data_IF_223206170433
#
_entry.id   IF_223206170433
#
_cell.length_a   1.000
_cell.length_b   1.000
_cell.length_c   1.000
_cell.angle_alpha   90.00
_cell.angle_beta   90.00
_cell.angle_gamma   90.00
#
_symmetry.space_group_name_H-M   'P 1'
#
loop_
_entity.id
_entity.type
_entity.pdbx_description
1 polymer ?
#
# COMPACT_ATOMS: atom_id res chain seq x y z
N UNK A 1 -7.94 5.99 -22.58
CA UNK A 1 -7.56 5.42 -20.91
C UNK A 1 -6.00 6.63 -20.80
N UNK A 2 -5.66 7.00 -19.77
CA UNK A 2 -4.57 7.34 -19.37
C UNK A 2 -3.32 6.89 -19.43
N UNK A 3 -3.91 5.35 -19.15
CA UNK A 3 -2.66 4.27 -18.94
C UNK A 3 -2.29 3.21 -19.86
N UNK A 4 -2.65 3.37 -20.83
CA UNK A 4 -3.15 2.68 -22.35
C UNK A 4 -1.55 2.43 -22.34
N UNK A 5 -1.34 0.87 -22.49
CA UNK A 5 0.12 0.39 -22.57
C UNK A 5 1.04 0.66 -21.51
N UNK A 6 0.65 0.94 -20.33
CA UNK A 6 1.40 0.81 -19.27
C UNK A 6 1.40 -0.38 -18.82
N UNK A 7 2.29 -0.98 -18.00
CA UNK A 7 2.55 -2.22 -16.90
C UNK A 7 2.22 -1.76 -14.93
N UNK A 8 1.21 -2.40 -14.14
CA UNK A 8 1.76 -2.07 -13.19
C UNK A 8 1.64 -3.31 -12.27
N UNK A 9 1.87 -2.88 -11.30
CA UNK A 9 2.32 -4.06 -10.01
C UNK A 9 1.93 -3.48 -8.91
N UNK A 10 1.22 -4.15 -8.43
CA UNK A 10 0.15 -3.99 -7.03
C UNK A 10 0.36 -4.86 -5.82
N UNK A 11 1.51 -4.51 -4.94
CA UNK A 11 1.30 -5.66 -4.04
C UNK A 11 0.43 -5.24 -2.68
N UNK A 12 -0.13 -6.90 -2.45
CA UNK A 12 -1.53 -6.92 -1.29
C UNK A 12 -1.98 -6.23 -1.73
N UNK A 13 -2.74 -7.06 -3.16
CA UNK A 13 -3.84 -6.52 -3.95
C UNK A 13 -5.04 -7.38 -4.40
N UNK A 14 -5.12 -8.24 -3.43
CA UNK A 14 -6.38 -9.59 -3.42
C UNK A 14 -7.35 -9.11 -3.02
N UNK A 15 -7.19 -7.67 -1.92
CA UNK A 15 -8.71 -6.98 -1.38
C UNK A 15 -8.47 -5.78 -0.60
N UNK A 16 -9.27 -4.99 -0.10
CA UNK A 16 -9.32 -3.56 0.46
C UNK A 16 -8.53 -2.71 -0.87
N UNK A 17 -7.31 -2.21 -0.01
CA UNK A 17 -7.13 -0.85 -0.73
C UNK A 17 -6.01 -1.06 -2.11
N UNK A 18 -5.31 -1.46 -1.69
CA UNK A 18 -4.73 -2.69 -3.17
C UNK A 18 -5.65 -3.46 -3.97
N UNK A 19 -6.53 -3.99 -3.84
CA UNK A 19 -7.43 -4.12 -5.08
C UNK A 19 -8.50 -3.03 -5.38
N UNK A 20 -8.93 -1.89 -4.91
CA UNK A 20 -9.47 -0.86 -5.20
C UNK A 20 -8.00 0.30 -6.15
N UNK A 21 -7.09 0.34 -5.75
CA UNK A 21 -6.18 0.82 -6.56
C UNK A 21 -5.76 -0.06 -7.75
N UNK A 22 -5.94 -1.33 -7.85
CA UNK A 22 -5.72 -1.98 -9.00
C UNK A 22 -6.94 -2.00 -9.76
N UNK A 23 -7.95 -2.01 -9.31
CA UNK A 23 -9.44 -1.50 -10.13
C UNK A 23 -9.46 -0.69 -11.16
N UNK A 24 -8.60 1.21 -10.54
CA UNK A 24 -8.64 1.79 -10.89
C UNK A 24 -7.63 2.09 -11.89
N UNK A 25 -6.22 1.52 -11.78
CA UNK A 25 -5.42 1.70 -12.84
C UNK A 25 -6.17 0.62 -14.16
N UNK A 26 -6.63 -0.33 -13.70
CA UNK A 26 -7.06 -1.63 -14.56
C UNK A 26 -8.09 -0.85 -15.87
N UNK A 27 -9.16 0.42 -14.98
CA UNK A 27 -10.00 1.27 -15.67
C UNK A 27 -9.90 1.91 -16.50
N UNK A 28 -8.36 2.71 -16.34
CA UNK A 28 -7.67 3.57 -17.05
C UNK A 28 -6.67 2.77 -18.05
N UNK A 29 -6.86 1.58 -18.33
CA UNK A 29 -6.16 0.34 -19.43
C UNK A 29 -4.71 0.50 -18.95
N UNK A 30 -4.15 -0.06 -18.02
CA UNK A 30 -2.59 -0.78 -17.46
C UNK A 30 -3.24 -2.06 -17.50
N UNK A 31 -2.01 -2.74 -18.28
CA UNK A 31 -1.55 -4.36 -17.63
C UNK A 31 -1.74 -4.19 -16.51
N UNK A 32 -2.11 -5.19 -15.73
CA UNK A 32 -2.43 -5.53 -14.16
C UNK A 32 -1.25 -6.82 -13.75
N UNK A 33 -0.32 -6.53 -12.77
CA UNK A 33 -0.30 -8.00 -11.80
C UNK A 33 -0.51 -7.43 -10.79
N UNK A 34 -1.75 -8.38 -10.18
CA UNK A 34 -2.00 -8.21 -8.70
C UNK A 34 -1.09 -9.60 -8.08
N UNK A 35 -0.82 -8.88 -6.63
CA UNK A 35 -0.27 -10.19 -5.39
C UNK A 35 -0.93 -10.26 -4.19
N UNK A 36 -1.00 -11.18 -3.83
CA UNK A 36 -1.31 -11.20 -2.18
C UNK A 36 -2.37 -12.91 -2.19
N UNK A 37 -2.15 -13.16 -1.04
CA UNK A 37 -2.79 -14.49 -0.72
C UNK A 37 -4.81 -14.19 -0.43
N UNK A 38 -5.15 -15.16 -0.30
CA UNK A 38 -6.85 -15.12 -0.04
C UNK A 38 -7.65 -16.40 -0.86
N UNK A 39 -8.99 -16.55 -0.83
CA UNK A 39 -10.16 -17.44 -0.94
C UNK A 39 -9.20 -17.20 -2.36
N UNK A 40 -9.02 -18.62 -3.38
CA UNK A 40 -8.52 -18.78 -4.27
C UNK A 40 -9.67 -18.87 -5.54
N UNK A 41 -10.46 -19.13 -5.57
CA UNK A 41 -12.34 -18.52 -6.17
C UNK A 41 -12.33 -17.02 -5.93
N UNK A 42 -12.38 -16.49 -5.06
CA UNK A 42 -12.06 -14.83 -4.80
C UNK A 42 -11.07 -14.42 -5.73
N UNK A 43 -10.08 -14.72 -5.72
CA UNK A 43 -8.55 -14.46 -6.53
C UNK A 43 -8.68 -14.23 -7.80
N UNK A 44 -8.93 -15.31 -8.54
CA UNK A 44 -9.54 -15.58 -9.68
C UNK A 44 -10.80 -15.17 -10.37
N UNK A 45 -11.62 -14.75 -9.38
CA UNK A 45 -12.24 -14.17 -9.91
C UNK A 45 -12.26 -12.63 -10.24
N UNK A 46 -11.14 -12.26 -9.21
CA UNK A 46 -10.97 -10.47 -9.33
C UNK A 46 -10.04 -10.58 -10.45
N UNK A 47 -9.25 -11.38 -10.62
CA UNK A 47 -8.02 -11.85 -11.62
C UNK A 47 -8.65 -11.68 -12.81
N UNK A 48 -9.80 -12.17 -13.18
CA UNK A 48 -10.32 -12.68 -14.38
C UNK A 48 -11.29 -11.10 -15.00
N UNK A 49 -11.97 -10.71 -13.78
CA UNK A 49 -12.62 -9.16 -14.25
C UNK A 49 -11.24 -8.34 -14.15
N UNK A 50 -10.01 -8.36 -13.71
CA UNK A 50 -9.06 -7.19 -14.43
C UNK A 50 -8.62 -7.72 -15.23
N UNK A 51 -8.80 -8.65 -15.93
CA UNK A 51 -7.39 -9.08 -17.01
C UNK A 51 -6.42 -8.95 -16.23
N UNK A 52 -6.17 -9.52 -15.37
CA UNK A 52 -4.71 -9.21 -14.89
C UNK A 52 -3.92 -10.64 -15.06
N UNK A 53 -2.87 -10.30 -14.25
CA UNK A 53 -1.52 -12.07 -13.96
C UNK A 53 -1.97 -11.56 -12.38
N UNK A 54 -1.98 -12.82 -11.38
CA UNK A 54 -1.95 -13.14 -10.20
C UNK A 54 -0.81 -14.01 -10.40
N UNK A 55 0.30 -13.22 -9.03
CA UNK A 55 1.10 -14.03 -8.00
C UNK A 55 1.22 -14.10 -6.81
N UNK A 56 1.34 -15.09 -6.15
CA UNK A 56 1.19 -15.55 -4.71
C UNK A 56 2.27 -15.13 -4.08
N UNK A 57 3.46 -14.38 -4.52
CA UNK A 57 4.88 -14.18 -3.89
C UNK A 57 4.65 -13.58 -2.46
N UNK A 58 5.45 -14.72 -1.61
CA UNK A 58 5.66 -13.53 0.01
C UNK A 58 6.37 -12.89 -0.05
N UNK A 59 5.48 -11.68 0.64
CA UNK A 59 6.65 -10.63 0.26
C UNK A 59 7.78 -10.25 1.61
N UNK A 60 7.74 -11.34 2.55
CA UNK A 60 8.63 -11.18 3.12
C UNK A 60 9.72 -12.27 2.65
N UNK A 61 9.40 -12.74 1.33
CA UNK A 61 10.68 -13.52 0.97
C UNK A 61 11.38 -12.69 -0.24
N UNK A 62 12.53 -12.14 -0.35
CA UNK A 62 13.04 -11.59 -1.29
C UNK A 62 13.06 -11.76 -2.13
N UNK A 63 13.43 -13.49 -2.62
CA UNK A 63 13.88 -14.60 -3.56
C UNK A 63 12.32 -14.57 -4.23
N UNK A 64 11.20 -14.77 -3.80
CA UNK A 64 9.87 -14.83 -3.99
C UNK A 64 9.77 -13.68 -4.66
N UNK A 65 9.96 -12.38 -4.19
CA UNK A 65 9.69 -11.11 -4.90
C UNK A 65 10.33 -10.74 -5.98
N UNK A 66 11.49 -11.47 -6.32
CA UNK A 66 12.68 -11.52 -7.45
C UNK A 66 11.83 -12.23 -8.54
N UNK A 67 11.08 -13.45 -7.96
CA UNK A 67 10.63 -14.17 -9.25
C UNK A 67 9.18 -13.57 -9.57
N UNK A 68 8.59 -13.13 -9.00
CA UNK A 68 7.51 -12.62 -9.02
C UNK A 68 7.58 -11.22 -10.32
N UNK A 69 8.72 -10.29 -10.04
CA UNK A 69 9.27 -9.11 -10.51
C UNK A 69 10.02 -9.78 -11.78
N UNK A 70 10.41 -10.57 -12.01
CA UNK A 70 10.75 -11.55 -13.76
C UNK A 70 9.77 -11.97 -14.17
N UNK A 71 9.04 -12.33 -13.32
CA UNK A 71 7.83 -12.91 -13.92
C UNK A 71 6.61 -12.14 -14.96
N UNK A 72 6.22 -10.83 -14.04
CA UNK A 72 5.89 -9.54 -14.50
C UNK A 72 6.64 -9.14 -15.59
N UNK A 73 7.63 -8.80 -15.78
CA UNK A 73 8.60 -8.16 -16.71
C UNK A 73 8.64 -9.25 -17.91
N UNK A 74 8.65 -10.82 -17.80
CA UNK A 74 8.35 -11.84 -18.60
C UNK A 74 6.98 -11.65 -19.38
N UNK A 75 5.88 -11.53 -18.70
CA UNK A 75 4.43 -12.08 -19.29
C UNK A 75 3.77 -10.32 -19.69
N UNK A 76 3.62 -9.47 -18.67
CA UNK A 76 3.59 -7.99 -19.26
C UNK A 76 4.17 -6.86 -19.70
N UNK A 77 5.41 -7.02 -19.20
CA UNK A 77 6.68 -6.12 -19.47
C UNK A 77 6.98 -5.62 -18.30
N UNK A 78 8.55 -4.60 -18.01
CA UNK A 78 8.77 -4.15 -16.85
C UNK A 78 7.80 -3.43 -16.46
N UNK A 79 7.46 -3.58 -14.97
CA UNK A 79 6.72 -2.19 -14.28
C UNK A 79 7.02 -0.39 -14.81
N UNK A 80 5.94 -0.05 -14.84
CA UNK A 80 5.87 1.62 -15.27
C UNK A 80 5.52 2.30 -14.21
N UNK A 81 4.45 1.08 -13.87
CA UNK A 81 4.07 2.03 -12.42
C UNK A 81 3.97 1.00 -11.15
N UNK A 82 4.51 1.01 -9.80
CA UNK A 82 5.00 -0.05 -8.65
C UNK A 82 3.98 0.57 -7.66
N UNK A 83 2.92 -0.43 -7.21
CA UNK A 83 2.11 0.32 -6.16
C UNK A 83 3.24 -0.82 -4.63
N UNK A 84 3.60 -0.60 -3.80
CA UNK A 84 4.22 -1.47 -2.41
C UNK A 84 2.54 -1.08 -1.49
N UNK A 85 2.00 -1.87 -1.83
CA UNK A 85 0.60 -1.93 -0.80
C UNK A 85 0.79 -2.89 -0.07
N UNK A 86 1.57 -3.96 -0.08
CA UNK A 86 1.51 -4.87 1.04
C UNK A 86 1.53 -4.95 2.35
N UNK A 87 0.98 -5.07 3.49
CA UNK A 87 1.38 -5.02 4.84
C UNK A 87 0.62 -5.63 5.89
N UNK A 88 1.18 -5.76 7.12
CA UNK A 88 0.73 -6.52 8.02
C UNK A 88 0.67 -5.63 9.56
N UNK A 89 0.31 -6.12 10.39
CA UNK A 89 -0.10 -5.02 11.63
C UNK A 89 -0.09 -6.18 12.82
N UNK A 90 0.87 -6.32 13.92
CA UNK A 90 0.27 -6.38 15.47
C UNK A 90 0.27 -5.34 16.38
N UNK A 91 -0.41 -5.48 17.48
CA UNK A 91 -0.45 -5.11 18.67
C UNK A 91 0.27 -5.48 19.90
N UNK A 92 1.17 -4.81 20.65
CA UNK A 92 1.55 -5.48 21.90
C UNK A 92 2.23 -4.38 22.24
N UNK A 93 2.43 -3.98 23.85
CA UNK A 93 3.44 -3.24 24.28
C UNK A 93 4.93 -3.82 24.03
N UNK A 94 5.72 -3.02 23.87
CA UNK A 94 6.95 -2.79 23.00
C UNK A 94 8.30 -4.11 24.45
N UNK A 95 7.60 -3.97 25.39
CA UNK A 95 8.64 -5.11 26.36
C UNK A 95 7.83 -6.97 25.91
N UNK A 96 6.65 -6.56 25.45
CA UNK A 96 6.11 -8.08 24.65
C UNK A 96 5.84 -8.44 23.32
N UNK A 97 6.29 -7.67 22.80
CA UNK A 97 6.30 -7.25 21.34
C UNK A 97 6.67 -8.56 21.04
N UNK A 98 6.34 -9.67 20.47
CA UNK A 98 6.90 -10.82 19.66
C UNK A 98 8.06 -10.61 18.46
N UNK A 99 9.42 -11.08 18.71
CA UNK A 99 10.24 -10.97 17.54
C UNK A 99 10.36 -11.29 16.39
N UNK A 100 9.66 -12.15 16.41
CA UNK A 100 9.01 -12.96 14.80
C UNK A 100 8.15 -12.07 14.64
N UNK A 101 7.41 -11.37 15.11
CA UNK A 101 6.46 -10.48 14.86
C UNK A 101 6.98 -9.29 14.23
N UNK A 102 7.56 -8.85 15.20
CA UNK A 102 8.58 -7.26 14.58
C UNK A 102 9.51 -7.39 13.07
N UNK A 103 9.93 -8.75 12.86
CA UNK A 103 10.83 -9.20 12.20
C UNK A 103 9.87 -9.20 10.68
N UNK A 104 8.83 -9.76 10.76
CA UNK A 104 7.46 -10.00 9.79
C UNK A 104 7.18 -8.46 9.19
N UNK A 105 6.86 -7.47 10.38
CA UNK A 105 6.21 -6.56 9.97
C UNK A 105 7.18 -5.68 9.58
N UNK A 106 8.45 -5.38 9.78
CA UNK A 106 9.94 -5.03 8.79
C UNK A 106 10.15 -5.62 7.48
N UNK A 107 9.84 -6.81 6.97
CA UNK A 107 10.50 -7.93 6.03
C UNK A 107 9.29 -7.22 5.09
N UNK A 108 7.54 -6.97 5.26
CA UNK A 108 6.67 -6.66 5.00
C UNK A 108 6.47 -5.55 4.24
N UNK A 109 6.43 -4.43 5.43
CA UNK A 109 5.82 -3.45 5.26
C UNK A 109 6.73 -2.20 4.79
N UNK A 110 8.16 -3.07 4.76
CA UNK A 110 8.93 -1.44 4.99
C UNK A 110 10.48 -2.66 3.88
N UNK A 111 11.29 -3.77 3.68
CA UNK A 111 12.12 -4.33 3.09
C UNK A 111 11.46 -5.00 1.84
N UNK A 112 10.30 -5.26 1.74
CA UNK A 112 9.49 -5.55 0.66
C UNK A 112 9.31 -4.74 -0.82
N UNK A 113 8.86 -2.92 -0.01
CA UNK A 113 9.27 -1.87 -0.73
C UNK A 113 10.62 -1.45 -1.47
N UNK A 114 11.66 -2.12 -0.45
CA UNK A 114 12.83 -1.94 -0.89
C UNK A 114 13.15 -3.09 -2.12
N UNK A 115 12.88 -3.97 -1.97
CA UNK A 115 13.17 -4.99 -3.00
C UNK A 115 12.75 -4.77 -4.37
N UNK A 116 11.12 -4.58 -4.63
CA UNK A 116 10.00 -4.23 -5.83
C UNK A 116 10.88 -3.06 -6.62
N UNK A 117 11.38 -2.09 -5.42
CA UNK A 117 11.73 -0.54 -6.40
C UNK A 117 13.35 -0.77 -6.55
N UNK A 118 13.79 -1.81 -5.91
CA UNK A 118 15.42 -1.73 -6.72
C UNK A 118 15.33 -2.51 -8.50
N UNK A 119 14.56 -3.66 -8.18
CA UNK A 119 14.07 -4.29 -9.27
C UNK A 119 13.45 -3.39 -10.20
N UNK A 120 12.57 -2.66 -10.09
CA UNK A 120 11.71 -2.11 -11.22
C UNK A 120 12.62 -0.63 -11.74
N UNK A 121 13.24 -0.09 -10.82
CA UNK A 121 13.79 1.47 -10.69
C UNK A 121 14.04 1.41 -12.20
N UNK A 122 15.93 0.28 -12.55
CA UNK A 122 16.28 0.42 -14.08
C UNK A 122 15.64 0.37 -15.73
N UNK A 123 14.75 -0.40 -15.88
CA UNK A 123 13.75 -0.40 -16.15
C UNK A 123 13.06 0.94 -16.79
N UNK A 124 12.60 1.74 -15.58
CA UNK A 124 12.00 2.62 -15.78
C UNK A 124 12.98 4.15 -16.56
N UNK A 125 13.96 3.99 -15.38
CA UNK A 125 15.47 4.30 -15.68
C UNK A 125 15.28 5.12 -17.39
N UNK A 126 15.77 3.58 -17.78
CA UNK A 126 15.78 3.42 -19.68
C UNK A 126 14.28 3.88 -20.28
N UNK A 127 13.06 3.77 -19.63
CA UNK A 127 12.18 4.10 -20.34
C UNK A 127 11.71 5.91 -19.81
N UNK A 128 12.83 6.39 -19.28
CA UNK A 128 12.63 8.12 -19.13
C UNK A 128 11.35 8.11 -18.49
N UNK A 129 10.96 7.05 -17.46
CA UNK A 129 9.52 7.23 -16.74
C UNK A 129 9.07 6.13 -16.00
N UNK A 130 8.74 7.04 -14.51
CA UNK A 130 7.63 5.25 -13.56
C UNK A 130 6.87 6.31 -12.52
N UNK A 131 6.18 5.32 -11.93
CA UNK A 131 5.23 5.95 -10.65
C UNK A 131 5.70 5.10 -9.67
N UNK A 132 5.96 5.31 -8.72
CA UNK A 132 5.99 4.41 -7.40
C UNK A 132 5.21 4.78 -5.94
N UNK A 133 4.36 4.42 -5.33
CA UNK A 133 3.85 4.47 -5.19
C UNK A 133 3.84 3.75 -3.48
N UNK A 134 4.08 3.96 -2.35
CA UNK A 134 4.11 3.57 -0.99
C UNK A 134 2.71 3.65 -0.43
N UNK A 135 1.87 2.90 0.31
CA UNK A 135 1.25 2.60 0.87
C UNK A 135 1.74 2.89 2.35
N UNK A 136 1.25 4.05 3.02
CA UNK A 136 1.85 4.08 3.78
C UNK A 136 1.24 4.41 5.27
N UNK A 137 1.06 5.16 5.82
CA UNK A 137 -0.05 5.12 6.53
C UNK A 137 -0.01 6.70 7.67
N UNK A 138 -0.87 7.43 8.54
CA UNK A 138 -0.77 8.66 9.52
C UNK A 138 0.19 7.92 10.55
N UNK A 139 0.67 6.72 10.62
CA UNK A 139 1.83 6.20 11.49
C UNK A 139 2.94 6.23 10.83
N UNK A 140 3.08 6.97 9.82
CA UNK A 140 4.27 7.73 8.93
C UNK A 140 5.07 9.05 9.22
N UNK A 141 3.88 9.86 9.90
CA UNK A 141 3.66 10.97 10.26
C UNK A 141 3.79 11.22 12.43
N UNK A 142 3.12 10.21 12.71
CA UNK A 142 2.73 10.10 13.99
C UNK A 142 2.85 8.51 14.72
N UNK A 143 2.80 8.85 15.78
CA UNK A 143 3.10 7.52 16.95
C UNK A 143 1.68 6.72 17.56
N UNK A 144 1.57 5.40 17.72
CA UNK A 144 0.45 4.86 18.72
C UNK A 144 1.58 3.80 19.87
N UNK A 145 0.96 3.84 20.65
CA UNK A 145 1.16 3.16 21.68
C UNK A 145 0.96 1.89 21.20
N UNK A 146 1.65 0.49 21.44
CA UNK A 146 1.53 -0.40 21.20
C UNK A 146 1.79 -1.07 19.59
N UNK A 147 2.35 -0.28 18.91
CA UNK A 147 2.42 -0.37 17.16
C UNK A 147 3.75 -0.08 16.87
N UNK A 148 4.98 -0.90 18.03
CA UNK A 148 6.29 -0.39 17.92
C UNK A 148 6.89 -0.24 16.43
N UNK A 149 7.01 -2.29 16.04
CA UNK A 149 7.10 -2.36 14.88
C UNK A 149 6.30 -1.74 13.73
N UNK A 150 5.01 -1.97 13.66
CA UNK A 150 4.23 -0.79 12.75
C UNK A 150 4.52 0.74 12.08
N UNK A 151 4.97 1.45 13.58
CA UNK A 151 5.25 2.89 13.16
C UNK A 151 6.46 2.94 12.81
N UNK A 152 7.72 1.94 13.77
CA UNK A 152 8.92 1.95 12.61
C UNK A 152 8.94 1.69 11.19
N UNK A 153 8.06 0.98 10.31
CA UNK A 153 8.27 0.59 9.28
C UNK A 153 7.37 1.80 8.82
N UNK A 154 6.11 2.06 8.80
CA UNK A 154 5.87 3.42 8.48
C UNK A 154 6.68 4.58 8.35
N UNK A 155 7.30 5.18 9.41
CA UNK A 155 8.41 6.13 9.42
C UNK A 155 9.29 5.67 8.57
N UNK A 156 9.54 4.31 8.17
CA UNK A 156 11.25 4.17 7.12
C UNK A 156 10.52 4.24 5.89
N UNK A 157 9.02 3.89 5.93
CA UNK A 157 8.93 3.81 4.23
C UNK A 157 8.60 5.26 3.83
N UNK A 158 8.36 6.04 4.51
CA UNK A 158 8.37 7.74 3.89
C UNK A 158 9.66 7.71 3.68
N UNK A 159 11.25 7.78 4.84
CA UNK A 159 11.94 8.14 4.42
C UNK A 159 12.60 7.30 3.59
N UNK A 160 12.28 6.13 2.86
CA UNK A 160 12.91 5.88 2.02
C UNK A 160 12.09 6.11 1.08
N UNK A 161 10.83 6.57 0.63
CA UNK A 161 10.41 7.21 -0.90
C UNK A 161 11.36 8.58 -0.84
N UNK A 162 11.33 9.45 0.05
CA UNK A 162 11.77 10.62 -0.21
C UNK A 162 13.38 10.49 -0.76
N UNK A 163 14.17 9.84 -0.35
CA UNK A 163 15.71 9.11 -0.93
C UNK A 163 15.22 8.11 -2.29
N UNK A 164 14.36 7.53 -2.74
CA UNK A 164 14.07 7.40 -4.33
C UNK A 164 13.69 8.23 -4.93
N UNK A 165 12.81 9.61 -4.28
CA UNK A 165 12.22 10.32 -5.32
C UNK A 165 13.50 11.13 -5.85
N UNK A 166 15.22 11.56 -4.51
CA UNK A 166 16.35 12.99 -4.89
C UNK A 166 16.74 11.67 -5.87
N UNK A 167 16.91 10.23 -6.02
CA UNK A 167 17.85 9.29 -6.87
C UNK A 167 17.25 9.21 -8.34
N UNK A 168 15.89 9.76 -8.81
CA UNK A 168 14.83 9.03 -9.48
C UNK A 168 14.53 10.18 -10.16
N UNK A 169 14.84 11.63 -9.46
CA UNK A 169 14.38 12.94 -10.08
C UNK A 169 14.62 13.51 -11.68
N UNK A 170 15.76 13.23 -11.92
CA UNK A 170 16.00 13.55 -12.87
C UNK A 170 15.88 12.42 -14.15
N UNK A 171 14.93 11.50 -13.95
CA UNK A 171 14.76 9.85 -14.82
C UNK A 171 13.69 10.44 -15.64
N UNK A 172 12.50 11.51 -15.16
CA UNK A 172 11.19 10.89 -15.04
C UNK A 172 10.03 9.85 -14.03
N UNK A 173 11.30 9.67 -13.16
CA UNK A 173 9.92 9.05 -11.86
C UNK A 173 9.88 9.76 -11.18
N UNK A 174 8.77 9.47 -10.38
CA UNK A 174 8.38 10.20 -9.29
C UNK A 174 7.88 8.79 -8.13
N UNK A 175 8.05 9.08 -7.03
CA UNK A 175 8.09 8.09 -5.82
C UNK A 175 7.56 9.02 -4.41
N UNK A 176 6.05 8.21 -4.28
CA UNK A 176 5.28 9.17 -3.27
C UNK A 176 4.54 8.40 -2.50
N UNK A 177 4.37 8.59 -1.19
CA UNK A 177 3.74 8.09 -0.05
C UNK A 177 2.56 8.24 -0.37
N UNK A 178 1.16 7.42 -0.19
CA UNK A 178 -0.18 7.52 0.66
C UNK A 178 0.12 7.17 1.71
N UNK A 179 -0.94 8.41 2.71
CA UNK A 179 -0.76 7.90 4.54
C UNK A 179 -2.17 8.05 4.65
N UNK A 180 -2.93 6.84 4.36
CA UNK A 180 -4.20 6.71 5.20
C UNK A 180 -4.44 6.96 6.61
N UNK A 181 -5.55 8.05 7.02
CA UNK A 181 -6.02 6.63 8.61
C UNK A 181 -6.51 6.12 8.60
N UNK A 182 -7.69 5.96 9.42
CA UNK A 182 -8.78 4.51 9.11
C UNK A 182 -9.34 4.19 7.86
N UNK A 183 -9.25 3.23 6.89
CA UNK A 183 -9.86 2.82 6.13
C UNK A 183 -10.64 1.80 6.06
N UNK A 184 -12.05 1.87 5.43
CA UNK A 184 -13.07 0.78 5.76
C UNK A 184 -12.69 -0.46 4.96
N UNK A 185 -12.12 -1.49 5.23
CA UNK A 185 -11.48 -2.70 5.19
C UNK A 185 -12.73 -3.57 5.50
N UNK A 186 -12.07 -5.12 5.18
CA UNK A 186 -13.25 -6.10 5.72
C UNK A 186 -12.16 -6.39 6.78
N UNK A 187 -10.62 -6.37 7.22
CA UNK A 187 -10.13 -6.50 7.94
C UNK A 187 -10.86 -5.05 9.52
N UNK A 188 -10.55 -4.48 8.88
CA UNK A 188 -11.19 -3.71 10.34
C UNK A 188 -12.87 -3.61 10.53
N UNK A 189 -13.68 -4.32 9.83
CA UNK A 189 -14.98 -4.97 10.16
C UNK A 189 -14.86 -5.54 11.01
N UNK A 190 -14.14 -6.99 11.06
CA UNK A 190 -13.61 -7.96 11.37
C UNK A 190 -13.11 -7.92 12.89
N UNK A 191 -12.78 -6.42 13.11
CA UNK A 191 -11.98 -6.40 14.38
C UNK A 191 -13.39 -5.10 15.62
N UNK A 192 -14.46 -4.99 15.05
CA UNK A 192 -15.29 -4.76 15.74
C UNK A 192 -16.10 -5.64 16.68
N UNK A 193 -16.31 -6.69 16.44
CA UNK A 193 -17.14 -7.64 16.92
C UNK A 193 -16.05 -7.66 18.33
N UNK A 194 -15.07 -8.10 18.39
CA UNK A 194 -14.09 -8.06 19.48
C UNK A 194 -13.62 -7.53 20.31
N UNK A 195 -13.56 -5.88 19.59
CA UNK A 195 -13.85 -4.64 20.42
C UNK A 195 -14.49 -4.35 21.14
N UNK A 196 -15.95 -4.66 20.36
CA UNK A 196 -17.17 -4.76 21.56
C UNK A 196 -17.32 -5.59 22.50
N UNK A 197 -16.49 -6.88 22.33
CA UNK A 197 -17.04 -7.51 23.78
C UNK A 197 -15.95 -7.29 24.79
N UNK A 198 -14.67 -6.64 24.09
CA UNK A 198 -13.18 -6.76 25.23
C UNK A 198 -13.68 -5.44 26.30
N UNK A 199 -14.51 -4.54 25.24
CA UNK A 199 -14.59 -3.19 26.40
C UNK A 199 -15.74 -2.92 26.76
N UNK A 200 -16.88 -3.73 26.56
CA UNK A 200 -18.02 -3.87 27.01
C UNK A 200 -18.77 -2.46 25.85
N UNK A 201 -18.46 -2.46 24.99
CA UNK A 201 -19.05 -0.82 24.09
C UNK A 201 -20.16 -1.31 22.93
N UNK A 202 -20.63 -0.64 22.66
CA UNK A 202 -21.70 -0.60 21.74
C UNK A 202 -20.95 -0.76 19.90
N UNK A 203 -21.42 -1.37 18.70
CA UNK A 203 -20.81 -1.15 17.41
C UNK A 203 -20.70 0.22 17.44
N UNK A 204 -21.50 1.53 17.38
CA UNK A 204 -21.34 2.87 17.29
C UNK A 204 -20.12 3.21 18.36
N UNK A 205 -19.96 2.66 19.62
CA UNK A 205 -19.38 3.87 20.64
C UNK A 205 -18.11 3.22 19.74
N UNK A 206 -17.45 1.53 19.55
CA UNK A 206 -16.19 1.17 18.61
C UNK A 206 -15.94 2.10 17.69
N UNK A 207 -16.91 2.23 16.52
CA UNK A 207 -16.80 3.34 15.58
C UNK A 207 -16.00 4.44 15.92
N UNK A 208 -16.90 5.55 16.75
CA UNK A 208 -16.57 7.01 16.87
C UNK A 208 -15.27 6.59 18.37
N UNK A 209 -15.73 6.11 19.26
CA UNK A 209 -14.41 6.73 20.26
C UNK A 209 -13.82 5.20 20.45
N UNK A 210 -13.32 5.08 19.33
CA UNK A 210 -12.41 3.87 19.24
C UNK A 210 -11.56 3.98 17.84
N UNK A 211 -12.59 3.66 16.86
CA UNK A 211 -11.20 3.48 15.78
C UNK A 211 -11.54 4.66 15.20
N UNK A 212 -12.63 5.72 14.95
CA UNK A 212 -12.49 7.37 14.59
C UNK A 212 -12.14 8.23 15.09
N UNK A 213 -12.06 7.94 16.78
CA UNK A 213 -11.73 9.07 17.82
C UNK A 213 -10.47 9.90 17.79
N UNK A 214 -9.34 9.49 16.83
CA UNK A 214 -8.19 10.33 16.50
C UNK A 214 -8.98 11.29 15.36
N UNK A 215 -9.71 10.56 14.25
CA UNK A 215 -9.95 11.48 12.80
C UNK A 215 -11.31 12.53 13.33
N UNK A 216 -10.81 13.42 12.81
CA UNK A 216 -12.09 14.66 13.37
C UNK A 216 -13.32 14.53 12.34
N UNK A 217 -12.89 14.44 11.01
CA UNK A 217 -14.07 14.36 10.34
C UNK A 217 -15.10 12.78 11.05
N UNK A 218 -14.90 12.15 11.65
CA UNK A 218 -15.25 10.86 12.17
C UNK A 218 -16.23 9.80 11.09
N UNK A 219 -15.12 10.16 9.76
CA UNK A 219 -15.85 9.02 9.07
C UNK A 219 -14.07 8.18 8.64
N UNK A 220 -14.71 6.93 7.98
CA UNK A 220 -13.68 6.30 7.16
C UNK A 220 -13.18 6.86 6.09
N UNK A 221 -12.15 6.42 5.92
CA UNK A 221 -11.53 6.25 4.40
C UNK A 221 -12.03 5.22 3.51
N UNK A 222 -12.31 5.88 2.59
CA UNK A 222 -12.85 4.33 1.47
C UNK A 222 -11.63 4.21 0.36
N UNK A 223 -11.51 2.56 0.36
CA UNK A 223 -10.55 2.16 -0.66
C UNK A 223 -10.39 3.03 -2.07
N UNK A 224 -11.37 3.08 -2.28
CA UNK A 224 -11.95 4.52 -3.44
C UNK A 224 -11.38 5.16 -3.44
N UNK A 225 -11.42 6.17 -1.96
CA UNK A 225 -10.62 7.71 -2.15
C UNK A 225 -9.42 7.26 -1.99
N UNK A 226 -8.50 6.10 -1.38
CA UNK A 226 -6.93 6.10 -1.91
C UNK A 226 -6.66 5.67 -3.24
N UNK A 227 -7.33 4.79 -4.05
CA UNK A 227 -7.33 4.38 -5.34
C UNK A 227 -7.14 5.70 -6.19
N UNK A 228 -8.17 6.96 -5.97
CA UNK A 228 -8.42 7.65 -6.64
C UNK A 228 -7.36 8.89 -6.62
N UNK A 229 -6.22 8.91 -5.23
CA UNK A 229 -5.35 9.56 -5.04
C UNK A 229 -4.37 8.96 -6.01
N UNK A 230 -4.05 7.66 -5.72
CA UNK A 230 -3.13 6.74 -6.23
C UNK A 230 -3.30 7.38 -8.50
N UNK A 231 -4.20 7.33 -8.58
CA UNK A 231 -4.34 7.22 -10.06
C UNK A 231 -3.92 8.54 -10.26
N UNK A 232 -4.51 9.52 -9.74
CA UNK A 232 -4.22 10.93 -9.30
C UNK A 232 -2.47 11.24 -9.69
N UNK A 233 -1.72 10.65 -8.81
CA UNK A 233 0.16 10.58 -8.65
C UNK A 233 0.72 9.82 -9.66
N UNK A 234 -0.22 8.79 -10.80
CA UNK A 234 0.12 8.48 -12.07
C UNK A 234 -0.39 8.96 -13.05
N UNK A 235 -1.15 10.60 -12.96
CA UNK A 235 -0.78 11.33 -14.10
C UNK A 235 0.12 12.00 -14.67
N UNK A 236 0.04 12.41 -15.79
CA UNK A 236 1.09 13.53 -16.08
C UNK A 236 0.93 14.95 -15.58
N UNK A 237 0.00 15.53 -15.15
CA UNK A 237 -0.13 16.53 -14.89
C UNK A 237 0.34 16.49 -13.21
N UNK A 238 0.55 15.03 -12.41
CA UNK A 238 1.17 15.26 -11.38
C UNK A 238 2.68 14.87 -11.20
N UNK A 239 3.47 14.85 -12.36
CA UNK A 239 5.23 14.76 -12.17
C UNK A 239 5.63 15.24 -11.64
N UNK A 240 5.71 16.45 -11.07
CA UNK A 240 6.21 17.37 -9.93
C UNK A 240 5.95 17.25 -8.86
N UNK A 241 5.03 16.07 -8.27
CA UNK A 241 4.91 15.34 -6.85
C UNK A 241 5.63 14.33 -6.82
N UNK A 242 6.70 14.58 -6.12
CA UNK A 242 7.90 13.81 -6.13
C UNK A 242 7.83 13.59 -4.29
N UNK A 243 8.57 12.35 -4.05
CA UNK A 243 8.59 13.02 -1.98
C UNK A 243 7.69 12.98 -1.11
N UNK A 244 6.65 13.13 -1.67
CA UNK A 244 5.82 13.57 -1.10
C UNK A 244 5.07 12.55 0.00
N UNK A 245 4.83 13.00 1.31
CA UNK A 245 3.82 11.87 1.98
C UNK A 245 2.32 12.29 2.18
N UNK A 246 1.51 12.37 1.29
CA UNK A 246 0.16 13.14 1.33
C UNK A 246 -0.92 11.96 1.87
N UNK A 247 -1.24 12.54 2.65
CA UNK A 247 -2.31 12.38 4.39
C UNK A 247 -3.20 12.56 3.73
N UNK A 248 -4.67 11.17 4.05
CA UNK A 248 -6.00 10.97 3.49
C UNK A 248 -6.36 10.55 4.96
N UNK A 249 -6.56 11.37 5.73
CA UNK A 249 -6.58 10.83 7.57
C UNK A 249 -7.91 11.64 8.18
N UNK A 250 -9.02 12.16 7.39
CA UNK A 250 -9.51 12.78 8.21
C UNK A 250 -9.15 14.55 9.33
N UNK A 251 -7.82 14.65 8.89
CA UNK A 251 -7.58 15.80 9.60
C UNK A 251 -6.80 15.12 10.50
N UNK A 252 -6.49 13.80 11.29
CA UNK A 252 -5.75 13.58 12.17
C UNK A 252 -4.72 13.87 12.73
N UNK A 253 -3.86 14.16 11.36
CA UNK A 253 -2.38 14.73 11.60
C UNK A 253 -2.31 16.35 11.75
N UNK A 254 -3.62 16.86 11.15
CA UNK A 254 -3.51 18.91 11.47
C UNK A 254 -3.37 18.87 12.69
N UNK A 255 -3.38 17.92 13.62
CA UNK A 255 -3.72 18.65 15.05
C UNK A 255 -2.66 18.57 15.94
#
# INVERSE_FOLDING_TARGET
MILEGKVALVTGSTSGIGLAIARALAAEGAKLMINGFGDSAEIERERDELGALHDGADMSDPQAIERMMKRCAGELGDPDILVNNAGIQHVAAVESFPPEKWDAIIAINLSAAFHTTRLAVPAMKSKGWGRIINTASTHSLIASPNKSAYVAAKHGIAGFTKTVALETAASGITANCISPGYVWTPLVEQQIPDTMKARNMSREQVMNDVLLAAQPTKRFVTPEEVAALALFLCREDAKSITGANLSMDGGWTAA
#
